data_IF_722377984495
#
_entry.id   IF_722377984495
#
_cell.length_a   1.000
_cell.length_b   1.000
_cell.length_c   1.000
_cell.angle_alpha   90.00
_cell.angle_beta   90.00
_cell.angle_gamma   90.00
#
_symmetry.space_group_name_H-M   'P 1'
#
loop_
_entity.id
_entity.type
_entity.pdbx_description
1 polymer ?
#
# COMPACT_ATOMS: atom_id res chain seq x y z
N UNK A 1 -6.11 -11.84 16.78
CA UNK A 1 -4.86 -12.41 16.20
C UNK A 1 -5.10 -13.55 14.97
N UNK A 2 -3.98 -12.78 14.16
CA UNK A 2 -4.20 -13.57 12.28
C UNK A 2 -4.16 -15.00 12.42
N UNK A 3 -4.62 -15.64 11.48
CA UNK A 3 -4.99 -16.52 11.74
C UNK A 3 -4.06 -17.36 10.96
N UNK A 4 -2.90 -16.34 10.10
CA UNK A 4 -1.18 -16.78 9.82
C UNK A 4 -0.74 -15.44 10.17
N UNK A 5 0.62 -15.55 10.18
CA UNK A 5 1.83 -14.37 10.64
C UNK A 5 1.21 -13.72 9.62
N UNK A 6 1.38 -12.03 9.50
CA UNK A 6 1.53 -11.29 8.50
C UNK A 6 2.85 -11.01 8.02
N UNK A 7 2.91 -10.80 7.12
CA UNK A 7 4.66 -10.88 5.98
C UNK A 7 4.64 -9.49 5.40
N UNK A 8 5.88 -8.95 5.27
CA UNK A 8 5.70 -7.78 4.40
C UNK A 8 5.91 -8.59 2.75
N UNK A 9 5.04 -7.89 2.02
CA UNK A 9 5.10 -8.09 0.33
C UNK A 9 5.55 -7.03 -0.84
N UNK A 10 6.19 -7.86 -1.73
CA UNK A 10 6.65 -6.47 -3.03
C UNK A 10 5.57 -5.84 -3.20
N UNK A 11 4.24 -6.47 -3.23
CA UNK A 11 3.03 -5.52 -4.34
C UNK A 11 3.10 -4.45 -3.29
N UNK A 12 2.46 -4.72 -1.92
CA UNK A 12 2.35 -3.53 -0.41
C UNK A 12 3.52 -2.76 -0.74
N UNK A 13 5.09 -3.10 -0.61
CA UNK A 13 5.92 -2.29 -1.17
C UNK A 13 6.21 -1.08 -2.60
N UNK A 14 5.51 -1.35 -3.22
CA UNK A 14 5.29 -1.31 -4.14
C UNK A 14 4.69 0.41 -4.41
N UNK A 15 2.91 -0.19 -3.91
CA UNK A 15 1.87 0.45 -3.65
C UNK A 15 2.27 1.74 -2.54
N UNK A 16 3.09 1.64 -1.49
CA UNK A 16 3.55 2.40 -0.51
C UNK A 16 4.60 3.24 -0.80
N UNK A 17 5.09 2.72 -1.86
CA UNK A 17 6.35 3.58 -2.30
C UNK A 17 6.10 4.90 -3.01
N UNK A 18 4.92 4.28 -3.99
CA UNK A 18 4.35 4.98 -4.87
C UNK A 18 3.45 6.47 -3.96
N UNK A 19 2.61 6.02 -3.08
CA UNK A 19 2.48 7.41 -2.40
C UNK A 19 3.58 8.02 -1.77
N UNK A 20 4.54 7.47 -1.08
CA UNK A 20 5.46 8.29 -0.61
C UNK A 20 6.39 9.24 -1.04
N UNK A 21 6.50 8.65 -2.21
CA UNK A 21 7.63 9.14 -3.29
C UNK A 21 7.03 10.40 -3.33
N UNK A 22 5.78 10.38 -3.88
CA UNK A 22 4.68 12.14 -4.11
C UNK A 22 5.11 13.23 -3.21
N UNK A 23 4.38 12.32 -1.61
CA UNK A 23 4.31 12.88 -0.23
C UNK A 23 5.66 13.91 0.07
N UNK A 24 6.83 13.40 -0.09
CA UNK A 24 7.93 14.00 0.18
C UNK A 24 8.41 15.17 -0.62
N UNK A 25 7.94 15.25 -2.07
CA UNK A 25 8.06 15.77 -2.82
C UNK A 25 7.13 17.64 -2.37
N UNK A 26 6.25 17.02 -1.55
CA UNK A 26 5.03 18.19 -1.12
C UNK A 26 5.06 18.15 0.61
N UNK A 27 6.14 18.22 0.95
CA UNK A 27 6.08 18.35 2.44
C UNK A 27 5.76 17.88 3.44
N UNK A 28 5.74 16.29 3.14
CA UNK A 28 4.94 15.11 4.12
C UNK A 28 3.19 14.96 3.50
N UNK A 29 2.62 15.48 2.84
CA UNK A 29 1.30 15.89 2.22
C UNK A 29 1.15 15.13 0.64
N UNK A 30 0.27 14.70 0.12
CA UNK A 30 0.19 14.52 -1.53
C UNK A 30 -0.76 15.91 -1.67
N UNK A 31 -0.33 16.56 -2.49
CA UNK A 31 -0.87 17.85 -3.29
C UNK A 31 -1.61 17.30 -4.49
N UNK A 32 -2.87 17.60 -4.49
CA UNK A 32 -4.03 17.14 -5.64
C UNK A 32 -4.02 18.27 -6.44
N UNK A 33 -4.41 18.33 -7.92
CA UNK A 33 -4.79 19.16 -9.08
C UNK A 33 -5.16 20.20 -8.70
N UNK A 34 -6.17 19.96 -8.02
CA UNK A 34 -7.11 20.89 -6.96
C UNK A 34 -6.91 22.05 -5.98
N UNK A 35 -5.79 21.49 -5.68
CA UNK A 35 -4.64 22.31 -4.99
C UNK A 35 -5.15 21.52 -3.19
N UNK A 36 -5.43 20.73 -2.98
CA UNK A 36 -5.69 20.41 -2.18
C UNK A 36 -4.79 19.74 -1.51
N UNK A 37 -4.10 19.25 -0.08
CA UNK A 37 -3.75 18.39 0.82
C UNK A 37 -4.13 17.31 1.34
N UNK A 38 -3.64 16.57 1.15
CA UNK A 38 -4.43 14.89 1.57
C UNK A 38 -3.03 13.93 2.49
N UNK A 39 -3.70 13.52 3.57
CA UNK A 39 -2.62 12.74 3.95
C UNK A 39 -2.18 11.62 3.27
N UNK A 40 -0.46 10.97 3.49
CA UNK A 40 -0.39 9.90 2.52
C UNK A 40 -1.28 8.59 3.06
N UNK A 41 -1.37 8.30 4.19
CA UNK A 41 -2.63 7.37 4.79
C UNK A 41 -3.87 7.66 4.48
N UNK A 42 -4.36 8.11 3.94
CA UNK A 42 -5.82 8.47 3.33
C UNK A 42 -5.72 7.91 1.61
N UNK A 43 -4.62 8.84 1.19
CA UNK A 43 -4.54 8.11 -0.02
C UNK A 43 -3.94 6.33 -0.16
N UNK A 44 -3.04 5.69 0.35
CA UNK A 44 -2.83 4.59 0.79
C UNK A 44 -4.38 4.19 1.23
N UNK A 45 -5.50 4.08 2.12
CA UNK A 45 -6.58 3.62 2.48
C UNK A 45 -6.98 3.20 0.55
N UNK A 46 -7.59 4.99 -0.06
CA UNK A 46 -8.37 5.09 -0.87
C UNK A 46 -8.06 4.48 -1.99
N UNK A 47 -6.51 4.42 -2.46
CA UNK A 47 -6.08 3.71 -3.63
C UNK A 47 -5.70 2.05 -3.00
N UNK A 48 -5.21 1.43 -1.92
CA UNK A 48 -4.45 0.43 -2.09
C UNK A 48 -6.38 -0.24 -1.18
N UNK A 49 -6.69 0.07 -0.45
CA UNK A 49 -7.34 -0.95 0.61
C UNK A 49 -8.79 -0.80 0.27
N UNK A 50 -9.44 0.28 0.33
CA UNK A 50 -11.31 0.49 0.53
C UNK A 50 -11.51 0.08 -1.08
N UNK A 51 -11.39 0.56 -2.66
CA UNK A 51 -12.22 0.18 -3.35
C UNK A 51 -12.19 -0.93 -3.80
N UNK A 52 -11.21 -2.07 -3.44
CA UNK A 52 -10.92 -3.54 -4.24
C UNK A 52 -11.51 -4.17 -3.31
N UNK A 53 -12.21 -3.92 -1.85
CA UNK A 53 -12.81 -4.70 -0.82
C UNK A 53 -14.19 -4.60 -0.85
N UNK A 54 -14.42 -3.12 -1.51
CA UNK A 54 -15.87 -2.32 -1.99
C UNK A 54 -16.47 -3.02 -2.71
N UNK A 55 -17.63 -3.23 -2.78
CA UNK A 55 -18.25 -3.14 -4.43
C UNK A 55 -18.69 -1.98 -4.81
N UNK A 56 -17.93 -1.12 -6.25
CA UNK A 56 -18.52 0.18 -6.31
C UNK A 56 -19.65 0.23 -7.89
N UNK A 57 -20.62 0.51 -7.20
CA UNK A 57 -21.73 0.90 -7.96
C UNK A 57 -21.97 2.26 -8.56
N UNK A 58 -21.79 2.77 -9.93
CA UNK A 58 -21.65 3.84 -10.37
C UNK A 58 -23.13 4.55 -10.43
N UNK A 59 -23.81 3.80 -10.21
CA UNK A 59 -25.67 4.20 -10.17
C UNK A 59 -25.76 4.19 -8.68
N UNK A 60 -26.84 5.14 -8.49
CA UNK A 60 -27.18 4.80 -6.99
C UNK A 60 -28.39 3.75 -7.21
N UNK A 61 -28.43 3.10 -6.22
CA UNK A 61 -28.96 1.58 -5.24
C UNK A 61 -29.71 1.80 -4.24
N UNK A 62 -30.87 1.52 -4.08
CA UNK A 62 -31.50 1.14 -2.51
C UNK A 62 -31.06 0.69 -1.81
N UNK A 63 -30.48 0.55 -0.79
CA UNK A 63 -29.79 -1.00 -0.24
C UNK A 63 -31.21 -1.11 0.92
N UNK A 64 -31.46 -2.06 0.53
CA UNK A 64 -32.64 -2.66 1.62
C UNK A 64 -31.98 -3.47 2.90
N UNK A 65 -30.77 -3.89 2.59
CA UNK A 65 -30.48 -4.73 3.68
C UNK A 65 -30.38 -3.05 5.13
N UNK A 66 -30.18 -2.00 4.90
CA UNK A 66 -29.71 -0.84 5.66
C UNK A 66 -31.20 -1.11 6.19
N UNK A 67 -31.23 -0.69 7.14
CA UNK A 67 -32.80 -0.39 8.34
C UNK A 67 -32.54 0.88 9.12
N UNK A 68 -33.32 2.13 8.40
CA UNK A 68 -34.40 1.61 7.27
C UNK A 68 -33.39 1.31 6.02
N UNK A 69 -34.67 1.27 4.77
CA UNK A 69 -33.48 1.74 3.40
C UNK A 69 -32.29 2.79 3.06
N UNK A 70 -31.68 2.74 2.75
CA UNK A 70 -30.71 4.18 2.36
C UNK A 70 -30.32 3.70 0.82
N UNK A 71 -30.55 5.26 -0.11
CA UNK A 71 -29.51 5.45 -1.23
C UNK A 71 -28.11 5.13 -0.79
N UNK A 72 -27.73 4.15 -1.81
CA UNK A 72 -25.77 4.11 -1.53
C UNK A 72 -25.64 4.54 -3.32
N UNK A 73 -24.03 4.51 -3.35
CA UNK A 73 -23.55 4.32 -4.65
C UNK A 73 -22.43 4.70 -4.22
N UNK A 74 -21.44 4.68 -5.22
CA UNK A 74 -19.63 4.30 -5.43
C UNK A 74 -19.56 3.07 -3.99
N UNK A 75 -18.87 2.94 -3.71
CA UNK A 75 -18.30 1.99 -2.56
C UNK A 75 -18.57 2.24 -1.15
N UNK A 76 -20.31 2.02 -1.57
CA UNK A 76 -21.12 2.45 -0.37
C UNK A 76 -21.46 3.82 0.57
N UNK A 77 -21.11 4.61 -0.47
CA UNK A 77 -21.35 5.83 0.37
C UNK A 77 -23.08 6.44 0.49
N UNK A 78 -23.46 6.87 1.01
CA UNK A 78 -24.94 6.93 1.24
C UNK A 78 -25.06 8.51 1.55
N UNK A 79 -24.28 9.91 2.06
CA UNK A 79 -23.92 11.28 2.03
C UNK A 79 -24.90 11.95 0.65
N UNK A 80 -26.30 12.52 1.31
CA UNK A 80 -26.76 13.07 -0.36
C UNK A 80 -26.87 12.52 -1.18
N UNK A 81 -27.32 10.75 -1.41
CA UNK A 81 -27.20 10.00 -2.22
C UNK A 81 -28.95 10.36 -2.57
N UNK A 82 -29.79 9.75 -3.61
CA UNK A 82 -31.11 9.97 -4.21
C UNK A 82 -31.05 8.98 -5.17
N UNK A 83 -32.41 8.46 -5.38
CA UNK A 83 -32.57 8.06 -6.83
C UNK A 83 -32.85 8.66 -8.20
N UNK A 84 -32.14 7.85 -8.83
CA UNK A 84 -31.54 8.55 -10.06
C UNK A 84 -29.91 9.03 -10.20
N UNK A 85 -29.34 9.35 -8.98
CA UNK A 85 -28.02 9.69 -9.55
C UNK A 85 -27.29 8.81 -9.97
N UNK A 86 -26.17 9.21 -10.69
CA UNK A 86 -25.42 8.70 -11.49
C UNK A 86 -23.75 9.30 -11.27
N UNK A 87 -22.88 8.59 -11.01
CA UNK A 87 -21.53 9.01 -10.84
C UNK A 87 -20.15 8.54 -11.58
N UNK A 88 -19.10 9.28 -11.92
CA UNK A 88 -17.92 8.48 -12.83
C UNK A 88 -17.51 8.23 -11.90
N UNK A 89 -16.32 7.37 -12.21
CA UNK A 89 -14.85 6.48 -11.10
C UNK A 89 -14.34 7.93 -10.49
N UNK A 90 -14.27 9.25 -11.28
CA UNK A 90 -13.58 10.45 -10.41
C UNK A 90 -14.25 10.89 -9.74
N UNK A 91 -14.98 11.06 -9.59
CA UNK A 91 -16.89 11.46 -8.62
C UNK A 91 -16.68 10.43 -7.52
N UNK A 92 -16.32 9.20 -7.87
CA UNK A 92 -17.09 8.42 -6.81
C UNK A 92 -15.07 8.39 -5.68
N UNK A 93 -14.30 8.61 -6.54
CA UNK A 93 -12.69 8.78 -5.83
C UNK A 93 -12.77 10.06 -4.84
N UNK A 94 -13.45 11.20 -5.47
CA UNK A 94 -13.84 12.70 -5.28
C UNK A 94 -14.93 12.54 -3.82
N UNK A 95 -15.50 11.94 -3.61
CA UNK A 95 -16.62 11.80 -2.33
C UNK A 95 -16.11 10.61 -1.73
N UNK A 96 -15.16 9.52 -1.92
CA UNK A 96 -14.69 8.47 -1.06
C UNK A 96 -13.18 9.07 -0.26
N UNK A 97 -12.66 9.99 -0.84
CA UNK A 97 -11.37 10.93 -0.53
C UNK A 97 -12.32 12.40 1.20
N UNK A 98 -13.18 12.61 0.49
CA UNK A 98 -13.47 13.68 1.12
C UNK A 98 -14.41 12.92 2.30
N UNK A 99 -15.18 11.53 2.37
CA UNK A 99 -15.37 11.30 3.73
C UNK A 99 -14.46 10.42 4.30
N UNK A 100 -13.35 9.95 3.72
CA UNK A 100 -12.05 9.21 4.22
C UNK A 100 -11.35 10.62 5.38
N UNK A 101 -11.09 11.50 4.76
CA UNK A 101 -10.23 12.95 5.54
C UNK A 101 -11.86 13.11 6.66
N UNK A 102 -12.93 13.46 6.24
CA UNK A 102 -14.01 14.20 7.32
C UNK A 102 -14.63 13.41 8.33
N UNK A 103 -14.58 12.12 8.20
CA UNK A 103 -15.36 11.21 8.96
C UNK A 103 -14.52 10.06 9.35
N UNK A 104 -13.22 9.81 9.41
CA UNK A 104 -12.27 8.18 9.70
C UNK A 104 -11.30 8.94 10.20
N UNK A 105 -10.22 10.08 9.30
CA UNK A 105 -9.07 10.18 9.56
C UNK A 105 -8.96 11.40 10.34
N UNK A 106 -9.80 12.44 10.43
CA UNK A 106 -9.95 13.10 11.62
C UNK A 106 -10.50 13.00 13.07
N UNK A 107 -11.84 11.90 12.44
CA UNK A 107 -11.96 11.43 14.19
C UNK A 107 -10.86 10.24 14.76
N UNK A 108 -9.71 9.77 13.78
CA UNK A 108 -8.71 8.57 14.50
C UNK A 108 -7.80 9.46 15.07
N UNK A 109 -7.62 10.53 14.55
CA UNK A 109 -6.21 11.75 14.79
C UNK A 109 -6.71 12.44 15.88
N UNK A 110 -8.35 12.24 16.40
CA UNK A 110 -8.54 13.04 18.13
C UNK A 110 -8.61 11.89 19.24
N UNK A 111 -8.75 10.54 18.65
CA UNK A 111 -8.97 9.38 19.69
C UNK A 111 -7.45 8.48 19.73
N UNK A 112 -6.66 8.58 18.71
CA UNK A 112 -5.37 8.26 19.07
C UNK A 112 -4.17 9.25 18.51
N UNK A 113 -3.23 9.68 19.93
CA UNK A 113 -2.37 10.22 19.87
C UNK A 113 -1.31 9.89 19.17
N UNK A 114 -0.97 10.33 18.57
CA UNK A 114 0.28 10.34 17.35
C UNK A 114 -0.15 10.26 16.33
N UNK A 115 -0.83 10.07 15.79
CA UNK A 115 -1.70 9.34 14.77
C UNK A 115 -1.36 9.84 13.64
N UNK A 116 -0.97 11.22 12.93
CA UNK A 116 -0.87 11.90 12.33
C UNK A 116 0.98 11.57 11.61
N UNK A 117 1.97 11.32 12.99
CA UNK A 117 2.76 10.97 12.99
C UNK A 117 3.28 9.53 12.98
N UNK A 118 2.37 8.79 12.97
CA UNK A 118 2.27 7.34 12.73
C UNK A 118 2.46 7.16 11.42
N UNK A 119 3.38 5.19 11.17
CA UNK A 119 3.69 5.36 9.58
C UNK A 119 2.60 5.52 9.14
N UNK A 120 2.55 5.79 7.72
CA UNK A 120 1.38 6.25 6.78
C UNK A 120 0.92 4.74 6.52
N UNK A 121 1.45 3.92 6.49
CA UNK A 121 0.73 2.21 6.30
C UNK A 121 -0.05 1.78 7.28
N UNK A 122 0.27 2.29 8.41
CA UNK A 122 -0.39 1.77 9.54
C UNK A 122 -1.54 2.94 9.93
N UNK A 123 -1.94 4.17 9.69
CA UNK A 123 -2.29 4.73 9.49
C UNK A 123 -3.47 4.42 8.21
N UNK A 124 -3.73 4.03 7.20
CA UNK A 124 -4.06 3.66 6.61
C UNK A 124 -4.70 2.05 6.24
N UNK A 125 -4.21 1.54 7.25
CA UNK A 125 -4.75 0.18 7.85
C UNK A 125 -5.99 0.60 8.32
N UNK A 126 -5.80 1.72 9.50
CA UNK A 126 -6.53 1.76 10.75
C UNK A 126 -7.85 2.70 9.98
N UNK A 127 -7.69 3.49 8.82
CA UNK A 127 -8.62 4.66 8.38
C UNK A 127 -9.43 3.31 7.32
N UNK A 128 -8.61 2.15 6.73
CA UNK A 128 -9.53 1.07 6.15
C UNK A 128 -10.23 0.20 7.67
N UNK A 129 -10.08 -0.15 8.79
CA UNK A 129 -10.44 -0.34 9.24
C UNK A 129 -11.96 -0.11 9.42
N UNK A 130 -11.78 1.43 10.26
CA UNK A 130 -12.72 2.66 10.41
C UNK A 130 -13.92 2.48 9.39
N UNK A 131 -13.19 2.58 7.90
CA UNK A 131 -14.78 2.79 7.13
C UNK A 131 -15.45 1.49 7.34
N UNK A 132 -14.98 0.27 7.34
CA UNK A 132 -15.70 -0.83 7.50
C UNK A 132 -16.63 -1.33 9.06
N UNK A 133 -15.93 -0.71 9.99
CA UNK A 133 -16.08 -0.70 11.29
C UNK A 133 -17.05 0.45 11.88
N UNK A 134 -17.10 1.54 11.55
CA UNK A 134 -17.32 2.90 12.03
C UNK A 134 -16.11 3.39 12.69
N UNK A 135 -15.87 4.73 12.49
CA UNK A 135 -15.25 5.88 13.56
C UNK A 135 -14.67 5.13 15.19
N UNK A 136 -16.07 4.94 15.57
CA UNK A 136 -16.10 4.83 16.75
C UNK A 136 -15.85 3.08 17.32
N UNK A 137 -15.87 2.46 16.64
CA UNK A 137 -15.73 0.97 16.74
C UNK A 137 -14.07 0.83 16.63
N UNK A 138 -13.24 1.18 15.48
CA UNK A 138 -12.01 1.31 15.08
C UNK A 138 -11.24 1.76 16.66
N UNK A 139 -11.61 3.36 16.88
CA UNK A 139 -10.97 3.81 18.35
C UNK A 139 -11.10 3.11 19.57
N UNK A 140 -12.29 2.91 19.36
CA UNK A 140 -12.15 1.57 20.52
C UNK A 140 -11.76 -0.04 20.63
N UNK A 141 -10.99 -0.11 19.36
CA UNK A 141 -10.47 -1.15 19.75
C UNK A 141 -9.09 -1.75 20.25
N UNK A 142 -8.75 -2.72 20.00
CA UNK A 142 -7.35 -3.39 20.41
C UNK A 142 -6.42 -2.50 19.56
N UNK A 143 -6.93 -2.36 18.82
CA UNK A 143 -5.66 -1.96 17.62
C UNK A 143 -5.54 -0.57 17.66
N UNK A 144 -6.42 0.54 18.29
CA UNK A 144 -6.53 1.73 18.84
C UNK A 144 -5.78 1.78 20.09
N UNK A 145 -5.65 1.52 20.83
CA UNK A 145 -5.21 0.92 22.15
C UNK A 145 -3.79 0.78 21.93
N UNK A 146 -3.29 -0.06 21.01
CA UNK A 146 -2.13 -0.51 20.74
C UNK A 146 -1.44 0.19 19.84
N UNK A 147 -1.59 1.12 19.51
CA UNK A 147 -1.10 2.45 18.07
C UNK A 147 -0.81 3.51 19.21
N UNK A 148 -1.39 3.94 19.86
CA UNK A 148 -1.22 5.10 20.98
C UNK A 148 -0.26 4.43 21.96
N UNK A 149 0.10 3.38 21.97
CA UNK A 149 1.51 2.92 22.59
C UNK A 149 2.27 2.99 22.00
N UNK A 150 2.17 3.36 20.41
CA UNK A 150 3.44 2.76 19.44
C UNK A 150 3.51 1.44 18.95
N UNK A 151 2.80 0.34 19.40
CA UNK A 151 3.22 -1.36 18.99
C UNK A 151 2.37 -0.79 18.13
N UNK A 152 3.09 -0.68 17.11
CA UNK A 152 2.11 -0.74 15.70
C UNK A 152 1.69 -2.26 14.90
N UNK A 153 3.13 -2.97 15.27
CA UNK A 153 2.88 -4.04 14.76
C UNK A 153 1.92 -5.13 15.18
N UNK A 154 1.92 -5.06 16.80
CA UNK A 154 0.66 -5.68 17.96
C UNK A 154 -0.63 -4.61 17.36
N UNK A 155 -0.93 -3.91 17.01
CA UNK A 155 -2.01 -2.85 16.28
C UNK A 155 -2.59 -3.77 15.08
N UNK A 156 -1.36 -3.98 14.09
CA UNK A 156 -1.35 -4.77 13.28
C UNK A 156 -2.30 -6.33 13.43
N UNK A 157 -1.71 -6.65 14.55
CA UNK A 157 -1.91 -8.25 14.27
C UNK A 157 -3.42 -8.13 14.78
N UNK A 158 -3.45 -7.21 16.18
CA UNK A 158 -4.63 -6.74 16.35
C UNK A 158 -6.11 -6.67 15.60
N UNK A 159 -5.80 -5.60 14.57
CA UNK A 159 -7.19 -5.45 14.06
C UNK A 159 -7.46 -6.78 12.82
N UNK A 160 -6.68 -7.72 13.10
CA UNK A 160 -6.94 -8.67 12.15
C UNK A 160 -8.10 -9.53 13.37
N UNK A 161 -8.58 -9.47 14.19
CA UNK A 161 -9.99 -9.77 15.13
C UNK A 161 -11.22 -9.21 14.78
N UNK A 162 -11.55 -7.89 13.56
CA UNK A 162 -12.76 -7.55 12.81
C UNK A 162 -12.69 -8.18 12.01
N UNK A 163 -12.85 -9.61 12.07
CA UNK A 163 -12.93 -10.73 11.06
C UNK A 163 -14.48 -11.28 11.14
N UNK A 164 -15.45 -10.58 11.82
CA UNK A 164 -16.88 -10.96 11.81
C UNK A 164 -17.85 -10.49 11.51
N UNK A 165 -19.04 -10.75 11.32
CA UNK A 165 -19.74 -10.49 10.92
C UNK A 165 -21.48 -11.34 11.25
N UNK A 166 -22.72 -10.66 11.95
CA UNK A 166 -23.67 -11.46 12.43
C UNK A 166 -22.97 -12.78 12.98
N UNK A 167 -21.92 -12.27 14.28
CA UNK A 167 -21.46 -13.07 15.09
C UNK A 167 -20.47 -14.47 14.85
N UNK A 168 -20.64 -14.58 13.17
CA UNK A 168 -19.67 -15.53 12.70
C UNK A 168 -18.43 -14.90 11.84
N UNK A 169 -17.41 -16.29 11.75
CA UNK A 169 -16.57 -15.99 11.06
C UNK A 169 -16.70 -15.50 9.18
N UNK A 170 -16.21 -14.82 8.58
CA UNK A 170 -16.23 -14.46 7.34
C UNK A 170 -15.15 -14.49 6.80
N UNK A 171 -15.01 -15.23 5.55
CA UNK A 171 -13.45 -15.14 5.14
C UNK A 171 -13.16 -14.19 4.46
N UNK A 172 -14.16 -13.49 3.50
CA UNK A 172 -14.13 -12.58 2.91
C UNK A 172 -13.09 -10.97 4.10
N UNK A 173 -13.56 -11.03 5.31
CA UNK A 173 -12.92 -10.02 6.50
C UNK A 173 -11.57 -10.73 6.43
N UNK A 174 -11.60 -11.89 6.93
CA UNK A 174 -10.16 -12.16 7.43
C UNK A 174 -9.48 -12.09 5.68
N UNK A 175 -10.24 -12.34 4.90
CA UNK A 175 -8.52 -11.69 3.76
C UNK A 175 -8.57 -10.16 3.61
N UNK A 176 -9.07 -9.19 3.95
CA UNK A 176 -9.00 -8.03 3.98
C UNK A 176 -8.66 -7.74 5.04
N UNK A 177 -8.57 -7.79 6.39
CA UNK A 177 -8.34 -7.64 7.39
C UNK A 177 -6.68 -8.15 7.43
N UNK A 178 -6.21 -9.39 6.82
CA UNK A 178 -4.94 -10.01 6.99
C UNK A 178 -3.94 -9.75 5.87
N UNK A 179 -3.71 -11.27 5.00
CA UNK A 179 -2.82 -10.96 3.57
C UNK A 179 -3.28 -10.37 2.46
N UNK A 180 -4.59 -10.13 2.00
CA UNK A 180 -5.14 -10.44 0.96
C UNK A 180 -5.28 -11.33 0.19
N UNK A 181 -5.66 -11.46 -1.09
CA UNK A 181 -5.86 -12.12 -1.55
C UNK A 181 -5.12 -12.16 -2.98
N UNK A 182 -5.55 -13.60 -4.28
CA UNK A 182 -4.59 -12.95 -5.78
C UNK A 182 -4.54 -11.67 -5.95
N UNK A 183 -5.66 -10.64 -5.66
CA UNK A 183 -5.63 -9.55 -6.81
C UNK A 183 -5.51 -8.88 -5.85
N UNK A 184 -5.77 -8.72 -4.45
CA UNK A 184 -6.09 -7.73 -3.33
C UNK A 184 -5.13 -7.67 -2.13
N UNK A 185 -4.40 -6.30 -1.64
CA UNK A 185 -3.66 -6.37 -0.60
C UNK A 185 -4.84 -6.42 0.71
N UNK A 186 -4.31 -7.28 1.30
CA UNK A 186 -4.69 -7.22 2.96
C UNK A 186 -4.19 -5.88 3.39
N UNK A 187 -5.02 -5.49 4.71
CA UNK A 187 -4.71 -4.49 5.58
C UNK A 187 -3.28 -4.51 6.59
N UNK A 188 -3.80 -5.72 6.87
CA UNK A 188 -2.19 -6.31 7.71
C UNK A 188 -1.15 -6.15 6.84
N UNK A 189 -1.40 -6.84 5.73
CA UNK A 189 -0.18 -6.73 5.10
C UNK A 189 0.56 -5.61 4.76
N UNK A 190 -0.46 -4.37 4.05
CA UNK A 190 -0.19 -3.39 3.87
C UNK A 190 0.62 -2.97 5.17
N UNK A 191 0.27 -2.84 6.57
CA UNK A 191 0.33 -2.07 7.48
C UNK A 191 1.87 -2.74 7.77
N UNK A 192 2.23 -4.41 7.66
CA UNK A 192 3.62 -4.94 8.57
C UNK A 192 4.62 -4.42 7.09
N UNK A 193 4.19 -4.20 5.77
CA UNK A 193 4.69 -4.00 4.95
C UNK A 193 5.73 -2.40 5.37
N UNK A 194 4.87 -1.61 5.65
CA UNK A 194 5.78 -0.30 5.29
C UNK A 194 6.09 0.20 6.86
N UNK A 195 5.86 -0.84 7.67
CA UNK A 195 6.79 -1.04 9.34
C UNK A 195 7.94 -1.43 8.96
N UNK A 196 8.13 -2.56 7.84
CA UNK A 196 9.45 -3.16 7.80
C UNK A 196 10.35 -1.80 6.68
N UNK A 197 9.92 -1.27 5.86
CA UNK A 197 10.13 -0.79 4.96
C UNK A 197 10.75 0.68 5.65
N UNK A 198 10.06 1.02 6.75
CA UNK A 198 10.52 2.64 7.86
C UNK A 198 11.87 1.73 8.80
N UNK A 199 11.81 0.46 8.99
CA UNK A 199 12.92 0.16 9.72
C UNK A 199 13.91 0.00 9.23
N UNK A 200 13.78 -0.46 7.97
CA UNK A 200 14.98 -0.85 7.15
C UNK A 200 15.84 0.71 6.53
N UNK A 201 14.89 1.77 6.18
CA UNK A 201 15.26 3.45 6.03
C UNK A 201 15.90 4.40 7.47
N UNK A 202 15.92 3.52 8.31
CA UNK A 202 16.62 4.07 9.71
C UNK A 202 17.26 3.18 10.41
N UNK A 203 17.49 2.02 10.10
CA UNK A 203 18.87 1.28 10.36
C UNK A 203 19.75 2.12 9.88
N UNK A 204 21.18 2.50 10.92
CA UNK A 204 22.09 2.83 10.34
C UNK A 204 22.68 2.39 9.19
N UNK A 205 22.92 3.53 7.91
CA UNK A 205 24.07 2.76 6.92
C UNK A 205 24.96 1.92 7.78
N UNK A 206 25.03 0.16 7.72
CA UNK A 206 26.38 0.12 8.01
C UNK A 206 27.44 0.59 6.91
N UNK A 207 28.05 0.62 8.00
CA UNK A 207 29.74 1.69 7.88
C UNK A 207 30.19 0.31 6.88
N UNK A 208 30.75 0.91 5.48
CA UNK A 208 31.18 -0.13 4.26
C UNK A 208 32.38 -0.80 5.40
N UNK A 209 32.37 -1.72 5.26
CA UNK A 209 33.02 -3.08 5.87
C UNK A 209 34.30 -3.16 5.39
N UNK A 210 35.14 -2.47 5.77
CA UNK A 210 36.58 -1.99 5.34
C UNK A 210 37.25 -3.27 4.99
N UNK A 211 37.62 -2.61 3.48
CA UNK A 211 37.76 -4.07 2.61
C UNK A 211 39.13 -4.60 3.96
N UNK A 212 38.81 -6.36 3.37
CA UNK A 212 39.34 -6.90 4.01
C UNK A 212 41.05 -6.60 3.60
N UNK A 213 41.58 -6.50 4.79
CA UNK A 213 43.15 -6.51 4.71
C UNK A 213 43.82 -7.61 3.27
N UNK A 214 44.55 -7.94 2.63
CA UNK A 214 44.42 -8.94 1.66
C UNK A 214 45.69 -9.78 2.68
N UNK A 215 45.15 -11.47 2.79
CA UNK A 215 45.69 -12.11 3.19
C UNK A 215 47.53 -12.01 2.10
N UNK A 216 48.65 -12.37 2.96
CA UNK A 216 50.04 -12.48 2.80
C UNK A 216 50.06 -13.37 1.40
N UNK A 217 49.86 -12.71 0.16
CA UNK A 217 50.11 -13.50 -1.43
C UNK A 217 51.28 -14.36 -0.64
N UNK A 218 51.32 -15.84 -0.88
CA UNK A 218 53.09 -16.57 -0.55
C UNK A 218 53.59 -16.33 -1.84
N UNK A 219 54.94 -16.18 -1.35
CA UNK A 219 56.30 -15.59 -2.73
C UNK A 219 56.27 -16.59 -3.51
N UNK A 220 55.90 -16.02 -4.96
CA UNK A 220 55.77 -16.33 -6.22
C UNK A 220 57.89 -17.09 -6.54
N UNK A 221 57.54 -18.56 -7.22
CA UNK A 221 59.06 -18.83 -7.55
C UNK A 221 59.04 -18.58 -8.83
N UNK A 222 60.25 -18.50 -9.38
CA UNK A 222 60.76 -17.78 -10.74
C UNK A 222 60.69 -19.11 -11.61
N UNK A 223 59.68 -18.76 -12.57
CA UNK A 223 59.58 -19.88 -13.98
C UNK A 223 60.24 -19.11 -15.32
N UNK A 224 60.68 -19.69 -15.75
CA UNK A 224 61.75 -19.70 -16.93
C UNK A 224 61.46 -18.51 -18.49
N UNK A 225 62.47 -18.33 -18.82
CA UNK A 225 62.00 -17.27 -19.97
C UNK A 225 61.59 -17.30 -20.86
N UNK A 226 60.69 -16.11 -21.45
CA UNK A 226 59.48 -16.13 -22.59
C UNK A 226 60.42 -15.86 -24.17
N UNK A 227 60.29 -17.08 -25.32
CA UNK A 227 60.34 -16.58 -26.31
C UNK A 227 59.28 -16.00 -27.14
N UNK A 228 59.61 -15.09 -28.47
CA UNK A 228 58.63 -14.11 -29.07
C UNK A 228 58.35 -15.08 -30.14
N UNK A 229 56.81 -14.90 -29.97
CA UNK A 229 56.12 -15.38 -31.44
C UNK A 229 55.57 -13.77 -31.91
N UNK A 230 54.84 -14.02 -33.34
CA UNK A 230 55.00 -13.06 -33.91
C UNK A 230 53.52 -12.27 -33.88
N UNK A 231 53.35 -11.39 -34.55
CA UNK A 231 52.20 -10.33 -34.37
C UNK A 231 50.81 -10.51 -35.23
N UNK A 232 49.79 -10.44 -34.10
CA UNK A 232 48.09 -10.89 -34.74
C UNK A 232 47.56 -9.13 -35.32
N UNK A 233 46.92 -9.87 -36.05
CA UNK A 233 46.44 -8.92 -36.77
C UNK A 233 45.32 -8.20 -36.02
N UNK A 234 44.81 -7.02 -36.79
CA UNK A 234 43.76 -5.78 -36.07
C UNK A 234 42.85 -5.95 -36.67
N UNK A 235 41.39 -6.15 -36.20
CA UNK A 235 40.15 -6.45 -36.87
C UNK A 235 39.39 -5.48 -36.32
N UNK A 236 38.99 -4.17 -37.15
CA UNK A 236 37.75 -3.17 -36.86
C UNK A 236 36.72 -3.77 -37.81
N UNK A 237 35.89 -3.76 -36.42
CA UNK A 237 34.65 -4.36 -36.35
C UNK A 237 33.57 -2.84 -36.43
N UNK A 238 33.21 -2.16 -37.76
CA UNK A 238 32.51 -1.47 -37.44
C UNK A 238 30.61 -1.53 -37.08
N UNK A 239 30.74 -1.26 -36.18
CA UNK A 239 28.92 -1.20 -35.68
C UNK A 239 28.27 -0.25 -36.54
N UNK A 240 26.91 -0.61 -37.05
CA UNK A 240 26.10 -0.30 -37.80
C UNK A 240 25.01 -0.56 -36.17
N UNK A 241 24.21 0.62 -36.52
CA UNK A 241 22.69 1.06 -35.29
C UNK A 241 21.66 1.29 -36.45
N UNK A 242 20.80 0.42 -36.09
CA UNK A 242 19.57 0.54 -36.59
C UNK A 242 18.22 0.38 -35.40
N UNK A 243 17.58 1.33 -35.19
CA UNK A 243 16.33 1.62 -34.61
C UNK A 243 14.84 0.59 -35.15
N UNK A 244 14.57 0.30 -33.79
CA UNK A 244 13.13 -0.07 -33.83
C UNK A 244 11.63 -0.08 -33.09
N UNK A 245 11.00 0.75 -33.13
CA UNK A 245 9.98 1.08 -31.98
C UNK A 245 9.31 0.02 -31.37
N UNK A 246 8.69 0.23 -30.33
CA UNK A 246 8.06 -0.54 -29.53
C UNK A 246 6.44 -0.59 -29.75
N UNK A 247 5.97 -1.47 -30.82
CA UNK A 247 4.09 -1.32 -30.95
C UNK A 247 3.46 -1.60 -29.87
N UNK A 248 2.65 -0.50 -29.35
CA UNK A 248 1.44 -0.51 -28.40
C UNK A 248 0.41 -1.90 -28.93
N UNK A 249 0.33 -2.69 -28.17
CA UNK A 249 -0.94 -3.64 -28.25
C UNK A 249 -1.56 -3.94 -26.79
N UNK A 250 -3.07 -3.50 -27.69
CA UNK A 250 -4.05 -3.45 -26.50
C UNK A 250 -4.76 -4.57 -26.23
N UNK A 251 -4.49 -5.43 -25.22
CA UNK A 251 -5.84 -6.58 -24.99
C UNK A 251 -6.90 -6.27 -24.42
N UNK A 252 -7.79 -6.69 -24.40
CA UNK A 252 -9.66 -6.72 -23.95
C UNK A 252 -9.43 -8.09 -23.95
N UNK A 253 -9.86 -8.35 -22.83
CA UNK A 253 -10.10 -9.48 -23.12
C UNK A 253 -11.78 -9.59 -22.15
N UNK A 254 -12.87 -10.35 -22.81
CA UNK A 254 -14.45 -10.10 -22.97
C UNK A 254 -14.54 -10.89 -21.61
N UNK A 255 -15.35 -10.97 -20.78
CA UNK A 255 -15.99 -11.73 -19.64
C UNK A 255 -16.72 -12.72 -20.54
N UNK A 256 -17.15 -13.48 -20.02
CA UNK A 256 -18.03 -14.52 -20.97
C UNK A 256 -18.79 -15.11 -19.43
N UNK A 257 -20.39 -15.17 -19.21
CA UNK A 257 -21.65 -15.04 -18.68
C UNK A 257 -21.24 -16.23 -17.24
#
# INVERSE_FOLDING_TARGET
>A
MPTKPLRPSKRASTAIAAVLATATAAGGYILLPTGERVPPAVVLAMETLIPPWESEELRAYLDKIAKPPVWTICAGDTENVRPGMVETRAGCAKRLRVRLVRDYYQPLTRCIAGFDQAPASWGAMMISLAWNIGAGGACKSTAARLGREGKFRESCDAATAFNRAGGKVIRGLVLRREMGDATRIGEGELCVTGLEMRATSRAPAEAPVAPAEPSPVPAATPSAPATNGPPVAIFIGLALALAGGAGFLIWRRRKTK
#
